data_IF_955172451122
#
_entry.id   IF_955172451122
#
_cell.length_a   1.000
_cell.length_b   1.000
_cell.length_c   1.000
_cell.angle_alpha   90.00
_cell.angle_beta   90.00
_cell.angle_gamma   90.00
#
_symmetry.space_group_name_H-M   'P 1'
#
loop_
_entity.id
_entity.type
_entity.pdbx_description
1 polymer ?
#
# COMPACT_ATOMS: atom_id res chain seq x y z
N UNK A 1 -31.99 -1.01 -20.46
CA UNK A 1 -31.94 0.11 -20.12
C UNK A 1 -31.74 0.02 -18.69
N UNK A 2 -30.60 -0.45 -18.42
CA UNK A 2 -30.15 -0.60 -16.79
C UNK A 2 -29.08 -0.13 -16.45
N UNK A 3 -27.94 0.23 -17.54
CA UNK A 3 -26.80 1.02 -16.99
C UNK A 3 -27.00 2.46 -17.30
N UNK A 4 -28.35 2.94 -16.78
CA UNK A 4 -28.23 4.26 -17.40
C UNK A 4 -28.91 4.86 -15.39
N UNK A 5 -29.19 4.09 -15.00
CA UNK A 5 -29.83 4.18 -13.63
C UNK A 5 -28.95 4.33 -12.72
N UNK A 6 -27.98 3.83 -12.28
CA UNK A 6 -26.76 3.63 -11.69
C UNK A 6 -26.25 4.60 -11.53
N UNK A 7 -25.67 5.87 -12.03
CA UNK A 7 -24.45 6.45 -12.09
C UNK A 7 -25.87 8.37 -11.92
N UNK A 8 -27.16 8.25 -11.79
CA UNK A 8 -27.88 9.20 -11.39
C UNK A 8 -28.51 8.84 -9.99
N UNK A 9 -28.45 7.49 -9.15
CA UNK A 9 -28.69 7.30 -7.90
C UNK A 9 -27.60 7.74 -7.08
N UNK A 10 -26.31 8.16 -7.61
CA UNK A 10 -25.23 8.80 -6.54
C UNK A 10 -24.97 9.77 -6.70
N UNK A 11 -25.71 11.34 -6.82
CA UNK A 11 -25.99 12.59 -6.97
C UNK A 11 -26.82 13.01 -6.13
N UNK A 12 -27.35 11.91 -5.27
CA UNK A 12 -29.20 12.58 -4.67
C UNK A 12 -29.09 12.49 -3.16
N UNK A 13 -28.06 11.91 -2.93
CA UNK A 13 -27.96 11.66 -1.36
C UNK A 13 -26.86 12.80 -0.66
N UNK A 14 -27.13 13.67 -0.76
CA UNK A 14 -26.39 14.92 0.35
C UNK A 14 -26.94 16.27 -0.54
N UNK A 15 -27.95 16.80 0.21
CA UNK A 15 -28.15 18.28 0.71
C UNK A 15 -29.74 18.14 1.19
N UNK A 16 -29.65 18.79 2.08
CA UNK A 16 -30.64 19.63 2.98
C UNK A 16 -32.01 18.69 3.29
N UNK A 17 -32.26 18.69 4.36
CA UNK A 17 -33.67 19.59 5.43
C UNK A 17 -33.08 19.28 6.83
N UNK A 18 -32.36 20.56 7.24
CA UNK A 18 -32.47 20.23 8.69
C UNK A 18 -33.51 21.46 9.46
N UNK A 19 -34.27 21.32 10.67
CA UNK A 19 -35.39 21.60 10.74
C UNK A 19 -34.60 23.39 11.40
N UNK A 20 -35.55 24.39 11.61
CA UNK A 20 -35.87 25.40 12.16
C UNK A 20 -36.03 25.46 13.29
N UNK A 21 -35.90 25.47 14.49
CA UNK A 21 -36.18 26.48 15.98
C UNK A 21 -35.21 26.76 16.64
N UNK A 22 -35.26 28.24 16.60
CA UNK A 22 -34.64 29.18 17.69
C UNK A 22 -34.35 28.83 19.23
N UNK A 23 -33.14 29.68 19.62
CA UNK A 23 -33.36 30.84 20.81
C UNK A 23 -31.59 30.39 21.18
N UNK A 24 -30.64 31.91 21.50
CA UNK A 24 -30.50 32.54 22.26
C UNK A 24 -28.84 31.76 22.73
N UNK A 25 -27.81 33.04 22.32
CA UNK A 25 -26.98 33.52 22.88
C UNK A 25 -25.85 33.11 23.77
N UNK A 26 -24.87 32.76 23.40
CA UNK A 26 -23.16 33.31 24.16
C UNK A 26 -22.19 32.89 23.55
N UNK A 27 -21.48 34.19 23.01
CA UNK A 27 -19.90 33.56 22.76
C UNK A 27 -18.83 33.29 24.01
N UNK A 28 -17.69 33.24 24.14
CA UNK A 28 -16.64 32.68 23.01
C UNK A 28 -16.02 31.64 22.44
N UNK A 29 -14.93 31.95 21.05
CA UNK A 29 -13.65 31.20 20.98
C UNK A 29 -13.52 29.83 21.13
N UNK A 30 -12.75 29.08 20.21
CA UNK A 30 -12.03 28.85 19.27
C UNK A 30 -11.82 28.37 17.63
N UNK A 31 -10.93 28.31 17.22
CA UNK A 31 -9.82 29.45 16.33
C UNK A 31 -10.57 28.75 14.84
N UNK A 32 -10.33 29.60 13.92
CA UNK A 32 -10.06 29.22 12.48
C UNK A 32 -9.69 28.01 11.82
N UNK A 33 -9.70 27.19 11.23
CA UNK A 33 -9.01 26.10 10.25
C UNK A 33 -8.35 26.93 9.40
N UNK A 34 -7.08 27.27 9.86
CA UNK A 34 -6.01 27.95 9.17
C UNK A 34 -5.46 26.11 7.83
N UNK A 35 -5.98 26.49 6.98
CA UNK A 35 -5.46 25.62 5.82
C UNK A 35 -3.71 25.51 5.97
N UNK A 36 -3.12 24.37 6.34
CA UNK A 36 -1.18 24.82 6.08
C UNK A 36 -1.10 24.23 4.36
N UNK A 37 -0.47 25.78 4.19
CA UNK A 37 0.13 25.49 2.98
C UNK A 37 1.41 24.53 2.99
N UNK A 38 1.43 23.31 2.41
CA UNK A 38 2.42 22.61 2.25
C UNK A 38 3.75 23.31 1.60
N UNK A 39 4.67 23.59 2.40
CA UNK A 39 6.19 24.37 2.94
C UNK A 39 6.42 23.45 1.68
N UNK A 40 7.11 23.53 0.15
CA UNK A 40 7.77 22.69 -0.72
C UNK A 40 9.01 23.11 0.16
N UNK A 41 9.49 22.31 1.04
CA UNK A 41 11.09 22.36 1.24
C UNK A 41 11.48 21.30 0.33
N UNK A 42 12.75 22.59 -0.57
CA UNK A 42 13.93 21.87 -0.76
C UNK A 42 14.20 20.38 -0.71
N UNK A 43 14.28 19.54 -2.19
CA UNK A 43 14.32 18.11 -2.26
C UNK A 43 15.99 17.86 -1.68
N UNK A 44 15.35 17.01 -0.29
CA UNK A 44 16.25 16.63 0.08
C UNK A 44 16.88 15.62 -0.80
N UNK A 45 18.23 14.94 -0.85
CA UNK A 45 18.73 14.15 -2.41
C UNK A 45 18.00 12.88 -1.88
N UNK A 46 17.02 12.83 -3.32
CA UNK A 46 16.62 11.51 -2.79
C UNK A 46 17.26 10.62 -2.99
N UNK A 47 16.49 9.32 -2.42
CA UNK A 47 17.57 8.22 -1.23
C UNK A 47 17.87 7.49 -2.70
N UNK A 48 18.44 6.36 -2.07
CA UNK A 48 19.26 5.15 -2.75
C UNK A 48 19.11 4.19 -2.36
N UNK A 49 19.72 2.89 -3.09
CA UNK A 49 19.18 1.44 -2.75
C UNK A 49 17.70 1.45 -2.36
N UNK A 50 17.50 0.54 -1.05
CA UNK A 50 16.57 -0.27 -0.69
C UNK A 50 15.57 1.20 -0.15
N UNK A 51 16.02 2.54 0.31
CA UNK A 51 15.53 3.17 1.11
C UNK A 51 14.82 4.30 -0.25
N UNK A 52 15.06 4.14 -1.06
CA UNK A 52 14.67 4.56 -2.90
C UNK A 52 13.26 4.32 -3.32
N UNK A 53 12.74 3.25 -2.64
CA UNK A 53 11.62 2.38 -2.59
C UNK A 53 10.42 2.95 -1.93
N UNK A 54 9.30 3.48 -2.37
CA UNK A 54 8.03 3.80 -1.18
C UNK A 54 6.91 2.43 -0.81
N UNK A 55 7.58 1.84 -0.01
CA UNK A 55 7.12 0.55 0.35
C UNK A 55 6.28 1.07 1.41
N UNK A 56 5.28 0.69 1.80
CA UNK A 56 3.79 0.92 2.61
C UNK A 56 3.21 0.08 3.16
N UNK A 57 2.54 0.16 4.29
CA UNK A 57 1.50 -0.68 4.83
C UNK A 57 0.25 0.00 4.07
N UNK A 58 -0.47 -1.26 3.13
CA UNK A 58 -1.60 -1.22 2.75
C UNK A 58 -2.97 -2.18 3.60
N UNK A 59 -4.17 -1.82 3.09
CA UNK A 59 -5.44 -2.92 3.02
C UNK A 59 -6.04 -3.19 2.29
N UNK A 60 -6.34 -4.16 1.81
CA UNK A 60 -7.30 -4.55 1.15
C UNK A 60 -8.94 -4.15 1.18
N UNK A 61 -9.25 -3.57 0.84
CA UNK A 61 -10.72 -2.44 0.95
C UNK A 61 -11.87 -3.21 0.30
N UNK A 62 -11.07 -3.96 -1.35
CA UNK A 62 -11.95 -4.85 -1.60
C UNK A 62 -10.90 -5.48 -2.77
N UNK A 63 -11.01 -7.23 -2.89
CA UNK A 63 -10.72 -7.77 -4.02
C UNK A 63 -11.67 -8.75 -4.59
N UNK A 64 -11.49 -8.83 -5.66
CA UNK A 64 -12.15 -9.25 -6.74
C UNK A 64 -11.28 -10.26 -7.73
N UNK A 65 -11.65 -11.38 -8.32
CA UNK A 65 -11.05 -12.18 -9.57
C UNK A 65 -10.99 -11.01 -10.82
N UNK A 66 -9.52 -11.36 -11.30
CA UNK A 66 -10.04 -10.46 -12.73
C UNK A 66 -11.12 -11.31 -13.76
N UNK A 67 -11.65 -10.55 -14.11
CA UNK A 67 -12.13 -10.57 -15.15
C UNK A 67 -12.41 -11.65 -16.52
N UNK A 68 -11.33 -11.26 -17.04
CA UNK A 68 -10.30 -11.82 -18.00
C UNK A 68 -9.25 -12.91 -17.52
N UNK A 69 -8.39 -12.91 -16.52
CA UNK A 69 -7.42 -13.70 -16.11
C UNK A 69 -7.96 -14.82 -14.65
N UNK A 70 -7.83 -16.01 -15.21
CA UNK A 70 -8.25 -16.72 -14.20
C UNK A 70 -6.73 -16.69 -12.53
N UNK A 71 -6.06 -16.40 -13.07
CA UNK A 71 -4.57 -16.60 -12.26
C UNK A 71 -4.63 -15.36 -11.28
N UNK A 72 -5.08 -14.08 -11.83
CA UNK A 72 -5.31 -12.97 -11.00
C UNK A 72 -6.35 -12.22 -10.46
N UNK A 73 -5.80 -11.83 -9.17
CA UNK A 73 -7.26 -10.68 -8.13
C UNK A 73 -6.91 -9.14 -8.86
N UNK A 74 -7.57 -8.52 -8.73
CA UNK A 74 -7.70 -6.67 -8.63
C UNK A 74 -8.32 -6.43 -7.02
N UNK A 75 -7.22 -5.99 -6.43
CA UNK A 75 -7.12 -5.49 -5.64
C UNK A 75 -7.25 -3.80 -5.17
N UNK A 76 -8.67 -3.35 -4.60
CA UNK A 76 -8.65 -1.86 -4.16
C UNK A 76 -7.47 -1.38 -2.67
N UNK A 77 -6.85 -1.09 -2.38
CA UNK A 77 -5.54 -1.39 -1.56
C UNK A 77 -5.44 0.35 -1.29
N UNK A 78 -6.20 0.61 -0.22
CA UNK A 78 -5.58 1.99 0.78
C UNK A 78 -4.08 1.53 1.18
N UNK A 79 -3.60 2.94 0.88
CA UNK A 79 -2.17 3.06 1.03
C UNK A 79 -2.13 4.33 1.67
N UNK A 80 -2.87 4.84 2.56
CA UNK A 80 -2.98 6.20 3.19
C UNK A 80 -2.72 7.39 1.90
N UNK A 81 -3.89 7.07 1.03
CA UNK A 81 -3.90 7.93 0.01
C UNK A 81 -4.87 8.39 -0.32
N UNK A 82 -5.20 9.72 -0.72
CA UNK A 82 -6.78 10.33 -0.57
C UNK A 82 -7.75 9.45 -1.58
N UNK A 83 -7.00 8.60 -2.36
CA UNK A 83 -8.03 7.36 -3.39
C UNK A 83 -7.05 5.89 -3.08
N UNK A 84 -7.80 4.99 -2.77
CA UNK A 84 -7.06 3.73 -3.08
C UNK A 84 -6.82 3.35 -4.02
N UNK A 85 -5.17 2.90 -4.55
CA UNK A 85 -5.02 2.35 -5.51
C UNK A 85 -5.21 0.64 -5.62
N UNK A 86 -5.59 0.60 -7.07
CA UNK A 86 -5.77 -0.45 -8.13
C UNK A 86 -4.68 -1.48 -8.03
N UNK A 87 -4.64 -2.55 -7.50
CA UNK A 87 -3.55 -3.40 -8.04
C UNK A 87 -4.31 -4.93 -7.88
N UNK A 88 -2.80 -5.50 -9.19
CA UNK A 88 -3.57 -6.86 -9.41
C UNK A 88 -2.02 -7.48 -9.53
N UNK A 89 -2.81 -8.68 -8.51
CA UNK A 89 -1.71 -9.63 -7.96
C UNK A 89 -2.06 -11.13 -8.35
N UNK A 90 -0.95 -11.67 -8.75
CA UNK A 90 -1.29 -13.08 -9.14
C UNK A 90 -1.30 -13.99 -8.22
N UNK A 91 -2.00 -14.03 -7.34
CA UNK A 91 -2.51 -14.92 -6.15
C UNK A 91 -3.41 -15.74 -5.79
N UNK A 92 -3.98 -15.92 -6.75
CA UNK A 92 -5.47 -16.64 -6.96
C UNK A 92 -5.36 -18.22 -6.64
N UNK A 93 -3.74 -18.64 -6.76
CA UNK A 93 -3.69 -20.03 -6.91
C UNK A 93 -2.85 -20.27 -5.26
N UNK A 94 -2.79 -19.49 -4.56
CA UNK A 94 -1.95 -19.44 -3.59
C UNK A 94 -2.70 -18.86 -2.14
N UNK A 95 -3.86 -17.92 -2.60
CA UNK A 95 -4.49 -17.40 -1.47
C UNK A 95 -5.63 -17.02 -1.73
N UNK A 96 -7.19 -18.03 -1.17
CA UNK A 96 -8.41 -17.36 -1.30
C UNK A 96 -9.00 -15.87 -1.20
N UNK A 97 -9.59 -15.85 -1.99
CA UNK A 97 -10.37 -14.46 -1.94
C UNK A 97 -10.68 -13.70 -0.51
N UNK A 98 -11.56 -14.60 0.18
CA UNK A 98 -11.83 -14.13 1.26
C UNK A 98 -10.90 -13.75 2.66
N UNK A 99 -9.52 -14.46 2.20
CA UNK A 99 -8.77 -13.93 2.95
C UNK A 99 -8.03 -12.70 2.96
N UNK A 100 -7.77 -12.17 1.46
CA UNK A 100 -7.44 -11.03 0.83
C UNK A 100 -8.19 -10.02 1.26
N UNK A 101 -9.35 -10.32 1.70
CA UNK A 101 -10.87 -8.98 2.25
C UNK A 101 -10.35 -8.40 3.13
N UNK A 102 -9.61 -6.99 3.45
CA UNK A 102 -9.51 -6.44 4.68
C UNK A 102 -8.12 -7.23 4.90
N UNK A 103 -7.21 -7.92 4.58
CA UNK A 103 -6.16 -7.99 4.49
C UNK A 103 -5.55 -6.83 4.57
N UNK A 104 -4.48 -6.53 5.50
CA UNK A 104 -3.21 -6.00 5.74
C UNK A 104 -2.06 -6.54 5.06
N UNK A 105 -1.47 -5.87 4.25
CA UNK A 105 -0.48 -6.12 3.14
C UNK A 105 0.69 -5.04 3.26
N UNK A 106 1.53 -5.60 2.35
CA UNK A 106 2.64 -4.83 2.37
C UNK A 106 2.84 -4.10 0.39
N UNK A 107 2.91 -2.97 0.64
CA UNK A 107 2.84 -2.66 -0.99
C UNK A 107 4.19 -1.40 -1.44
N UNK A 108 4.38 -1.85 -2.65
CA UNK A 108 5.73 -0.98 -3.03
C UNK A 108 4.89 -0.03 -3.75
N UNK A 109 4.95 1.53 -3.31
CA UNK A 109 3.60 2.49 -4.49
C UNK A 109 4.26 3.04 -5.90
N UNK A 110 6.04 3.07 -5.74
CA UNK A 110 6.74 3.86 -6.75
C UNK A 110 7.18 3.13 -7.82
N UNK A 111 6.58 2.22 -8.01
CA UNK A 111 6.73 1.50 -9.37
C UNK A 111 5.91 2.01 -10.31
N UNK A 112 6.36 2.04 -11.91
CA UNK A 112 5.77 2.60 -13.02
C UNK A 112 4.28 1.71 -13.07
N UNK A 113 3.04 2.65 -13.34
CA UNK A 113 2.00 1.68 -13.45
C UNK A 113 2.12 0.66 -14.50
N UNK A 114 1.48 -0.82 -14.75
CA UNK A 114 1.75 -1.71 -15.08
C UNK A 114 0.20 -2.20 -15.77
N UNK A 115 -0.24 -2.09 -17.06
CA UNK A 115 -1.45 -2.52 -17.95
C UNK A 115 -1.09 -4.51 -17.26
N UNK A 116 -1.97 -4.95 -16.89
CA UNK A 116 -2.15 -6.55 -16.64
C UNK A 116 -3.61 -6.56 -17.29
N UNK A 117 -3.85 -7.70 -18.49
CA UNK A 117 -5.02 -7.83 -18.53
C UNK A 117 -5.98 -7.17 -19.03
N UNK A 118 -5.51 -5.56 -19.31
CA UNK A 118 -6.68 -5.03 -19.49
C UNK A 118 -6.90 -3.78 -18.48
N UNK A 119 -6.52 -4.01 -17.06
CA UNK A 119 -6.39 -3.02 -15.72
C UNK A 119 -5.40 -3.09 -15.39
N UNK A 120 -5.38 -1.51 -15.38
CA UNK A 120 -4.06 -0.64 -14.73
C UNK A 120 -3.89 -1.07 -13.40
N UNK A 121 -2.17 -1.86 -13.23
CA UNK A 121 -1.85 -1.89 -11.64
C UNK A 121 -0.81 -0.34 -11.25
N UNK A 122 -1.34 -0.02 -10.15
CA UNK A 122 -0.32 1.40 -9.56
C UNK A 122 0.10 0.95 -8.01
N UNK A 123 0.83 -0.66 -8.26
CA UNK A 123 1.49 -0.84 -6.89
C UNK A 123 1.84 -2.42 -7.43
N UNK A 124 3.02 -3.06 -6.34
CA UNK A 124 3.02 -4.31 -6.08
C UNK A 124 2.62 -4.66 -4.70
N UNK A 125 2.22 -5.75 -4.52
CA UNK A 125 2.07 -6.43 -3.07
C UNK A 125 2.92 -6.94 -3.23
N UNK A 126 4.04 -7.28 -2.12
CA UNK A 126 5.28 -8.00 -1.77
C UNK A 126 4.97 -8.96 -0.95
N UNK A 127 5.09 -9.88 -1.73
CA UNK A 127 5.36 -11.60 -1.37
C UNK A 127 6.61 -12.29 -0.90
N UNK A 128 6.10 -13.49 0.05
CA UNK A 128 7.30 -14.06 0.23
C UNK A 128 7.10 -15.67 -0.35
N UNK A 129 7.91 -15.99 -1.21
CA UNK A 129 8.17 -16.87 -2.46
C UNK A 129 9.12 -18.10 -2.18
N UNK A 130 9.11 -19.12 -1.91
CA UNK A 130 10.19 -20.28 -2.01
C UNK A 130 10.56 -19.99 -3.50
N UNK A 131 12.03 -21.12 -3.56
CA UNK A 131 12.56 -20.97 -4.49
C UNK A 131 12.08 -22.24 -5.92
N UNK A 132 11.28 -23.22 -5.41
CA UNK A 132 10.37 -23.34 -6.10
C UNK A 132 8.99 -22.93 -6.67
N UNK A 133 8.41 -22.00 -6.31
CA UNK A 133 7.73 -21.10 -6.64
C UNK A 133 6.02 -21.66 -6.27
N UNK A 134 6.19 -22.69 -6.07
CA UNK A 134 4.77 -23.73 -5.77
C UNK A 134 4.31 -23.21 -4.32
N UNK A 135 5.15 -22.30 -3.40
CA UNK A 135 4.54 -21.50 -2.30
C UNK A 135 4.49 -20.01 -2.03
N UNK A 136 3.44 -19.31 -2.37
CA UNK A 136 3.64 -17.91 -2.42
C UNK A 136 3.07 -17.26 -1.46
N UNK A 137 3.19 -16.48 -0.27
CA UNK A 137 2.69 -15.82 0.60
C UNK A 137 2.82 -14.06 0.89
N UNK A 138 1.73 -13.47 0.71
CA UNK A 138 1.44 -12.43 1.20
C UNK A 138 2.69 -12.04 2.37
N UNK A 139 3.22 -10.78 2.55
CA UNK A 139 4.01 -10.53 3.68
C UNK A 139 2.66 -9.71 4.95
N UNK A 140 2.88 -9.96 5.94
CA UNK A 140 2.18 -9.61 6.77
C UNK A 140 2.56 -8.26 7.82
N UNK A 141 2.38 -7.37 7.65
CA UNK A 141 2.49 -6.29 8.72
C UNK A 141 2.25 -6.79 10.19
N UNK A 142 3.08 -6.14 11.32
CA UNK A 142 2.70 -6.32 12.56
C UNK A 142 0.97 -5.84 12.72
N UNK A 143 0.64 -6.00 14.13
CA UNK A 143 -0.78 -6.03 14.45
C UNK A 143 -0.29 -4.25 14.98
N UNK A 144 -1.22 -3.14 14.78
CA UNK A 144 -1.09 -1.94 15.00
C UNK A 144 -0.29 -1.02 14.04
N UNK A 145 0.38 -1.52 12.81
CA UNK A 145 0.93 -0.93 11.82
C UNK A 145 -0.36 0.08 11.40
N UNK A 146 -0.14 1.21 10.71
CA UNK A 146 -0.66 1.99 10.54
C UNK A 146 -0.87 2.13 9.11
N UNK A 147 -2.12 2.26 8.44
CA UNK A 147 -2.52 2.39 6.65
C UNK A 147 -1.67 3.73 5.85
N UNK A 148 -0.68 3.16 5.19
CA UNK A 148 0.02 4.19 4.42
C UNK A 148 1.34 4.43 5.49
N UNK A 149 2.16 3.67 6.25
CA UNK A 149 2.75 3.99 7.24
C UNK A 149 3.85 3.67 6.08
N UNK A 150 4.86 4.24 5.59
CA UNK A 150 6.34 3.52 5.24
C UNK A 150 7.51 2.92 6.05
N UNK A 151 7.37 1.67 5.65
CA UNK A 151 8.52 0.74 6.20
C UNK A 151 9.88 1.27 6.28
N UNK A 152 10.51 0.83 6.67
CA UNK A 152 11.94 1.38 6.57
C UNK A 152 12.54 0.50 7.22
N UNK A 153 14.00 -0.35 6.90
CA UNK A 153 15.13 -1.25 7.30
C UNK A 153 16.33 -0.91 8.15
N UNK A 154 16.42 -1.50 9.37
CA UNK A 154 17.00 -1.41 10.86
C UNK A 154 16.12 -0.64 11.72
N UNK A 155 17.33 -0.43 12.79
CA UNK A 155 16.82 0.20 13.95
C UNK A 155 16.49 1.91 13.79
N UNK A 156 17.45 2.39 13.06
CA UNK A 156 17.30 3.90 12.74
C UNK A 156 16.28 4.78 12.14
N UNK A 157 15.57 3.48 11.33
CA UNK A 157 15.03 4.24 10.01
C UNK A 157 13.54 4.86 9.72
N UNK A 158 13.18 5.41 10.99
CA UNK A 158 11.93 6.40 11.56
C UNK A 158 12.01 7.73 10.77
N UNK A 159 13.37 8.08 10.39
CA UNK A 159 14.00 9.06 9.64
C UNK A 159 14.62 8.90 8.36
N UNK A 160 13.83 8.24 7.17
CA UNK A 160 13.98 8.02 6.03
C UNK A 160 14.05 8.93 5.03
N UNK A 161 15.16 9.23 3.68
CA UNK A 161 14.91 10.21 3.05
C UNK A 161 13.72 9.90 2.12
N UNK A 162 12.86 10.88 1.51
CA UNK A 162 11.73 10.83 0.85
C UNK A 162 12.29 9.72 -0.69
N UNK A 163 11.01 8.60 -0.79
CA UNK A 163 11.34 7.93 -1.34
C UNK A 163 11.36 8.62 -2.92
N UNK A 164 12.43 7.75 -3.85
CA UNK A 164 12.19 8.12 -5.69
C UNK A 164 11.15 8.22 -5.70
N UNK A 165 11.01 9.16 -7.28
CA UNK A 165 10.05 9.31 -8.12
C UNK A 165 10.16 7.95 -9.29
N UNK A 166 9.36 7.22 -9.62
CA UNK A 166 8.55 6.59 -10.35
C UNK A 166 9.72 5.84 -11.86
N UNK A 167 9.86 7.44 -11.95
CA UNK A 167 11.20 7.39 -13.15
C UNK A 167 12.82 7.12 -12.70
N UNK A 168 13.10 7.54 -11.76
CA UNK A 168 14.09 7.29 -11.24
C UNK A 168 14.07 5.64 -11.08
N UNK A 169 13.36 5.25 -9.79
CA UNK A 169 13.23 3.55 -9.33
C UNK A 169 13.46 2.77 -11.05
N UNK A 170 12.39 3.18 -12.69
CA UNK A 170 12.74 2.62 -13.31
C UNK A 170 14.52 2.50 -13.91
N UNK A 171 14.60 4.01 -14.50
CA UNK A 171 15.68 4.01 -14.91
C UNK A 171 17.09 3.56 -14.37
N UNK A 172 17.22 3.89 -13.05
CA UNK A 172 18.27 3.34 -12.38
C UNK A 172 18.12 1.37 -12.03
N UNK A 173 16.96 0.95 -12.06
CA UNK A 173 16.69 -0.48 -12.30
C UNK A 173 16.64 -0.66 -10.74
N UNK A 174 15.75 0.00 -9.76
CA UNK A 174 16.57 0.31 -8.23
C UNK A 174 15.52 -0.99 -7.93
N UNK A 175 14.66 -1.50 -8.08
CA UNK A 175 14.29 -2.62 -7.57
C UNK A 175 14.52 -4.11 -8.12
N UNK A 176 15.31 -4.09 -9.40
CA UNK A 176 15.51 -4.92 -9.62
C UNK A 176 16.99 -5.18 -9.44
N UNK A 177 17.81 -3.83 -8.65
CA UNK A 177 19.19 -4.36 -7.95
C UNK A 177 18.58 -4.61 -6.17
N UNK A 178 17.79 -4.25 -5.94
CA UNK A 178 17.46 -4.59 -4.22
C UNK A 178 17.03 -5.95 -3.56
N UNK A 179 15.71 -6.37 -4.81
CA UNK A 179 15.00 -7.56 -5.02
C UNK A 179 16.09 -9.03 -4.44
N UNK A 180 16.81 -9.12 -5.47
CA UNK A 180 17.88 -10.41 -5.03
C UNK A 180 18.27 -10.50 -3.82
N UNK A 181 18.23 -9.29 -2.68
CA UNK A 181 18.66 -9.27 -1.37
C UNK A 181 17.67 -8.74 -0.19
N UNK A 182 16.76 -8.99 -1.06
CA UNK A 182 15.07 -8.97 0.19
C UNK A 182 14.63 -10.36 0.34
N UNK A 183 14.68 -10.91 1.64
CA UNK A 183 14.68 -12.26 2.00
C UNK A 183 14.06 -12.30 3.12
N UNK A 184 12.95 -13.10 3.45
CA UNK A 184 12.65 -13.51 4.73
C UNK A 184 14.02 -14.39 6.06
N UNK A 185 13.89 -13.55 7.17
CA UNK A 185 14.64 -14.77 7.73
C UNK A 185 14.25 -15.84 8.52
N UNK A 186 15.28 -17.08 9.65
CA UNK A 186 14.33 -17.92 9.69
C UNK A 186 13.52 -17.59 10.86
N UNK A 187 13.07 -16.32 11.38
CA UNK A 187 12.14 -15.61 12.27
C UNK A 187 11.00 -15.67 11.60
N UNK A 188 11.21 -15.55 10.19
CA UNK A 188 10.08 -15.14 8.87
C UNK A 188 9.94 -13.64 8.86
N UNK A 189 11.28 -13.15 9.14
CA UNK A 189 11.03 -11.50 9.48
C UNK A 189 11.65 -11.36 8.15
N UNK A 190 10.86 -9.95 7.52
CA UNK A 190 11.28 -9.78 5.89
C UNK A 190 13.05 -9.09 6.24
N UNK A 191 13.57 -9.13 5.58
CA UNK A 191 14.90 -8.34 5.78
C UNK A 191 15.63 -8.03 4.30
N UNK A 192 16.60 -6.77 4.45
CA UNK A 192 17.04 -6.60 3.43
C UNK A 192 18.58 -6.35 3.94
N UNK A 193 19.71 -7.48 3.21
CA UNK A 193 20.69 -7.55 3.75
C UNK A 193 21.29 -7.40 5.37
N UNK A 194 20.77 -8.35 5.73
CA UNK A 194 20.29 -8.55 7.32
C UNK A 194 19.63 -7.72 8.18
N UNK A 195 19.15 -6.02 7.50
CA UNK A 195 18.60 -5.09 8.43
C UNK A 195 16.82 -5.63 8.20
N UNK A 196 15.92 -5.96 9.13
CA UNK A 196 14.75 -6.10 9.01
C UNK A 196 14.02 -5.19 8.69
N UNK A 197 12.96 -5.48 8.12
CA UNK A 197 11.70 -4.44 7.41
C UNK A 197 10.88 -4.00 8.64
N UNK A 198 11.21 -3.00 8.89
CA UNK A 198 10.50 -2.17 10.50
C UNK A 198 9.10 -1.15 9.80
N UNK A 199 8.40 -1.45 11.13
CA UNK A 199 7.07 -0.44 11.21
C UNK A 199 6.89 0.33 12.73
N UNK A 200 6.69 0.98 12.81
CA UNK A 200 5.98 1.98 14.28
C UNK A 200 5.60 0.56 15.44
N UNK A 201 5.22 -0.40 14.88
CA UNK A 201 4.45 -1.61 15.61
C UNK A 201 5.71 -2.68 15.73
N UNK A 202 6.38 -2.20 15.15
CA UNK A 202 7.42 -3.97 14.97
C UNK A 202 7.61 -4.37 13.41
N UNK A 203 8.30 -5.38 13.37
CA UNK A 203 8.76 -6.44 12.25
C UNK A 203 7.79 -6.53 10.79
N UNK A 204 7.47 -6.57 10.04
CA UNK A 204 7.28 -7.19 8.84
C UNK A 204 7.50 -8.96 8.84
N UNK A 205 6.26 -9.72 8.70
CA UNK A 205 6.83 -10.81 8.34
C UNK A 205 6.15 -11.54 7.51
N UNK A 206 6.68 -13.03 7.34
CA UNK A 206 6.08 -13.82 6.20
C UNK A 206 4.74 -15.04 7.11
N UNK A 207 4.04 -15.57 6.78
CA UNK A 207 3.42 -16.25 7.77
C UNK A 207 4.00 -17.53 8.15
N UNK A 208 4.89 -18.16 7.12
CA UNK A 208 5.38 -19.62 7.20
C UNK A 208 6.73 -19.66 6.78
N UNK A 209 7.07 -18.63 5.47
CA UNK A 209 8.12 -19.11 4.41
C UNK A 209 9.31 -17.92 5.04
N UNK A 210 10.25 -19.37 6.09
CA UNK A 210 11.67 -18.82 6.36
C UNK A 210 12.91 -18.86 5.37
N UNK A 211 13.63 -17.67 4.75
CA UNK A 211 14.56 -18.09 4.24
C UNK A 211 14.04 -17.67 2.54
N UNK A 212 12.86 -17.23 2.43
CA UNK A 212 12.33 -17.56 1.19
C UNK A 212 12.77 -15.87 0.45
N UNK A 213 12.83 -15.68 -0.69
CA UNK A 213 12.72 -14.92 -1.78
C UNK A 213 11.33 -13.85 -1.16
N UNK A 214 12.25 -12.43 -1.57
CA UNK A 214 10.50 -11.52 -1.59
C UNK A 214 10.63 -10.46 -2.62
N UNK A 215 9.31 -10.73 -3.73
CA UNK A 215 8.39 -10.59 -4.77
C UNK A 215 7.24 -9.60 -4.65
#
# INVERSE_FOLDING_TARGET
MAAVQWQEMRLRRFVAAASTAETATTDPAAPAAAAAPAAAAAPAPAAAGVEALDIRIGRVSRCEAHPDADSLYVEEVDVGEPEPRTIVSGLVEFVPLEEMQGRSVVVLCNLKPRNMRGVKSNGMLLCASNDAHDKVEPLAPPEGAAVGERVWFGEDGASQPPAAEPNRVQKKKIWEGVQPDLKTGSDLTANYKGRQMMTSAGPVKAATLGGANIS
#
